data_IF_037163884044
#
_entry.id   IF_037163884044
#
_cell.length_a   1.000
_cell.length_b   1.000
_cell.length_c   1.000
_cell.angle_alpha   90.00
_cell.angle_beta   90.00
_cell.angle_gamma   90.00
#
_symmetry.space_group_name_H-M   'P 1'
#
loop_
_entity.id
_entity.type
_entity.pdbx_description
1 polymer ?
#
# COMPACT_ATOMS: atom_id res chain seq x y z
N UNK A 1 2.34 15.41 -11.95
CA UNK A 1 3.47 15.96 -12.99
C UNK A 1 4.52 15.34 -12.67
N UNK A 2 4.72 14.50 -14.10
CA UNK A 2 5.69 13.71 -14.55
C UNK A 2 7.22 14.86 -14.97
N UNK A 3 8.44 14.39 -14.16
CA UNK A 3 9.79 14.83 -14.77
C UNK A 3 10.77 14.46 -15.28
N UNK A 4 10.26 15.09 -16.58
CA UNK A 4 12.02 14.21 -17.34
C UNK A 4 13.06 15.56 -18.13
N UNK A 5 13.89 15.39 -17.40
CA UNK A 5 15.09 15.88 -17.79
C UNK A 5 15.23 17.04 -17.60
N UNK A 6 16.61 17.91 -16.93
CA UNK A 6 16.80 19.08 -17.03
C UNK A 6 16.32 20.15 -16.07
N UNK A 7 15.24 19.70 -15.95
CA UNK A 7 14.48 21.11 -15.10
C UNK A 7 13.53 19.89 -14.02
N UNK A 8 14.69 19.88 -12.58
CA UNK A 8 13.71 19.87 -11.08
C UNK A 8 14.76 21.04 -10.90
N UNK A 9 13.83 22.42 -9.66
CA UNK A 9 14.09 22.54 -8.83
C UNK A 9 14.14 21.37 -8.15
N UNK A 10 14.82 20.95 -7.31
CA UNK A 10 15.11 20.43 -5.37
C UNK A 10 14.58 19.49 -5.39
N UNK A 11 14.50 18.40 -5.92
CA UNK A 11 14.85 17.05 -5.35
C UNK A 11 15.96 16.79 -4.65
N UNK A 12 16.34 16.43 -3.30
CA UNK A 12 17.09 16.21 -2.72
C UNK A 12 17.55 15.32 -3.03
N UNK A 13 17.72 14.04 -3.60
CA UNK A 13 18.18 13.29 -4.05
C UNK A 13 19.13 13.44 -5.44
N UNK A 14 18.77 14.24 -6.18
CA UNK A 14 19.58 14.37 -7.49
C UNK A 14 21.00 15.07 -7.63
N UNK A 15 20.66 16.44 -6.40
CA UNK A 15 22.36 17.16 -5.63
C UNK A 15 23.09 16.23 -4.97
N UNK A 16 22.59 15.23 -4.26
CA UNK A 16 23.21 13.94 -3.65
C UNK A 16 23.84 13.21 -3.92
N UNK A 17 23.10 12.41 -5.14
CA UNK A 17 23.74 11.49 -5.36
C UNK A 17 24.44 11.46 -6.91
N UNK A 18 24.59 12.68 -7.55
CA UNK A 18 25.29 12.65 -8.76
C UNK A 18 24.43 12.40 -9.70
N UNK A 19 23.13 12.16 -9.95
CA UNK A 19 22.37 11.29 -11.06
C UNK A 19 22.45 12.65 -12.46
N UNK A 20 22.90 12.08 -13.29
CA UNK A 20 22.32 12.59 -14.56
C UNK A 20 21.29 12.37 -15.54
N UNK A 21 20.15 11.22 -15.33
CA UNK A 21 19.65 11.14 -15.44
C UNK A 21 18.33 10.07 -14.71
N UNK A 22 17.08 11.14 -14.73
CA UNK A 22 16.11 10.68 -13.53
C UNK A 22 15.02 11.09 -14.19
N UNK A 23 13.90 10.23 -14.17
CA UNK A 23 12.48 10.09 -14.61
C UNK A 23 11.53 9.47 -13.32
N UNK A 24 10.61 10.56 -12.40
CA UNK A 24 9.86 9.84 -11.78
C UNK A 24 8.43 10.84 -11.14
N UNK A 25 8.00 10.09 -10.80
CA UNK A 25 6.18 10.26 -10.47
C UNK A 25 5.51 10.13 -9.02
N UNK A 26 5.49 11.24 -8.20
CA UNK A 26 4.92 11.27 -7.45
C UNK A 26 3.46 10.05 -6.74
N UNK A 27 3.61 8.97 -5.93
CA UNK A 27 2.72 7.66 -5.54
C UNK A 27 1.45 8.77 -4.97
N UNK A 28 0.10 8.36 -5.49
CA UNK A 28 -0.78 8.84 -3.81
C UNK A 28 -1.56 7.82 -3.75
N UNK A 29 -1.37 7.30 -2.43
CA UNK A 29 -2.91 6.32 -2.02
C UNK A 29 -4.06 6.73 -0.89
N UNK A 30 -4.86 6.95 -1.23
CA UNK A 30 -6.05 7.73 -0.92
C UNK A 30 -6.06 9.19 -1.02
N UNK A 31 -5.76 9.62 -1.61
CA UNK A 31 -5.39 11.19 -1.82
C UNK A 31 -3.91 11.54 -1.36
N UNK A 32 -3.32 10.66 -0.36
CA UNK A 32 -2.35 11.17 0.66
C UNK A 32 -1.25 11.18 -0.38
N UNK A 33 -0.38 11.62 -0.33
CA UNK A 33 1.29 11.48 -0.96
C UNK A 33 2.24 9.93 0.05
N UNK A 34 2.21 9.12 -0.51
CA UNK A 34 2.57 8.06 0.00
C UNK A 34 4.14 8.03 -0.61
N UNK A 35 5.02 8.47 -1.46
CA UNK A 35 5.80 8.37 -1.91
C UNK A 35 6.18 8.67 -2.96
N UNK A 36 7.22 8.29 -3.80
CA UNK A 36 7.77 8.74 -5.45
C UNK A 36 8.53 7.28 -5.74
N UNK A 37 7.70 6.57 -7.34
CA UNK A 37 8.24 6.03 -7.86
C UNK A 37 9.38 6.66 -8.65
N UNK A 38 10.82 6.32 -8.79
CA UNK A 38 11.62 7.37 -9.60
C UNK A 38 12.52 6.11 -10.39
N UNK A 39 13.17 6.22 -11.69
CA UNK A 39 13.83 5.59 -12.05
C UNK A 39 15.42 6.60 -11.94
N UNK A 40 16.53 6.11 -11.84
CA UNK A 40 17.38 7.06 -12.04
C UNK A 40 18.91 6.20 -11.95
N UNK A 41 20.12 7.21 -12.80
CA UNK A 41 21.35 6.71 -13.68
C UNK A 41 22.09 7.55 -13.01
N UNK A 42 23.00 6.97 -12.56
CA UNK A 42 24.20 7.93 -12.53
C UNK A 42 25.15 8.17 -13.83
N UNK A 43 24.96 7.82 -14.45
CA UNK A 43 25.54 7.94 -16.16
C UNK A 43 24.90 8.62 -16.94
N UNK A 44 25.19 9.86 -17.84
CA UNK A 44 24.17 10.32 -18.64
C UNK A 44 23.38 9.04 -19.66
N UNK A 45 22.64 9.46 -20.16
CA UNK A 45 21.29 8.73 -21.06
C UNK A 45 21.83 9.24 -22.11
N UNK A 46 22.38 8.73 -23.62
CA UNK A 46 22.53 9.21 -24.93
C UNK A 46 21.38 9.90 -25.28
N UNK A 47 20.10 9.80 -24.88
CA UNK A 47 18.62 9.73 -25.36
C UNK A 47 18.22 10.49 -24.55
N UNK A 48 17.44 11.72 -24.69
CA UNK A 48 16.19 11.92 -23.57
C UNK A 48 15.15 10.69 -23.31
N UNK A 49 14.46 11.06 -22.26
CA UNK A 49 13.21 10.29 -22.07
C UNK A 49 12.03 10.47 -23.26
N UNK A 50 11.83 9.39 -23.82
CA UNK A 50 10.57 9.28 -24.26
C UNK A 50 8.85 9.52 -24.26
N UNK A 51 7.97 10.09 -24.90
CA UNK A 51 6.72 9.86 -24.04
C UNK A 51 6.45 8.35 -23.75
N UNK A 52 6.77 7.32 -24.33
CA UNK A 52 6.62 6.38 -23.83
C UNK A 52 7.54 5.39 -22.48
N UNK A 53 8.63 6.25 -22.15
CA UNK A 53 9.20 6.21 -20.78
C UNK A 53 8.21 6.50 -19.95
N UNK A 54 7.42 7.99 -19.76
CA UNK A 54 6.52 8.75 -19.12
C UNK A 54 5.31 7.69 -19.29
N UNK A 55 4.91 7.56 -20.50
CA UNK A 55 3.50 6.53 -20.39
C UNK A 55 3.54 5.60 -19.34
N UNK A 56 4.76 4.70 -19.92
CA UNK A 56 5.35 3.17 -19.06
C UNK A 56 5.45 3.86 -17.44
N UNK A 57 5.72 5.10 -17.02
CA UNK A 57 6.06 5.20 -15.92
C UNK A 57 4.90 5.89 -15.03
N UNK A 58 3.68 6.34 -15.70
CA UNK A 58 2.67 6.29 -15.73
C UNK A 58 1.56 5.07 -14.95
N UNK A 59 1.64 4.22 -15.67
CA UNK A 59 1.04 3.25 -15.95
C UNK A 59 1.49 2.25 -15.12
N UNK A 60 3.01 1.72 -14.37
CA UNK A 60 3.61 1.68 -13.23
C UNK A 60 3.04 1.54 -11.94
N UNK A 61 2.87 3.32 -12.20
CA UNK A 61 2.09 4.20 -11.01
C UNK A 61 0.86 4.15 -10.45
N UNK A 62 -0.15 3.80 -11.63
CA UNK A 62 -1.38 3.52 -11.45
C UNK A 62 -1.81 2.24 -10.87
N UNK A 63 -0.96 0.81 -11.60
CA UNK A 63 -0.73 -0.29 -10.80
C UNK A 63 -0.50 -0.50 -9.39
N UNK A 64 0.93 0.44 -9.04
CA UNK A 64 1.02 0.00 -7.80
C UNK A 64 0.00 0.88 -6.57
N UNK A 65 -0.57 1.91 -7.24
CA UNK A 65 -1.49 2.42 -6.08
C UNK A 65 -2.83 1.49 -5.94
N UNK A 66 -3.37 0.53 -7.05
CA UNK A 66 -4.22 -0.19 -6.96
C UNK A 66 -3.96 -1.29 -5.91
N UNK A 67 -2.67 -1.99 -6.53
CA UNK A 67 -2.29 -2.81 -5.60
C UNK A 67 -1.91 -2.80 -4.02
N UNK A 68 -1.52 -1.51 -3.67
CA UNK A 68 -1.14 -0.88 -2.30
C UNK A 68 -2.22 -0.74 -1.55
N UNK A 69 -3.34 -0.19 -2.48
CA UNK A 69 -4.89 -0.20 -1.87
C UNK A 69 -5.20 -1.29 -1.39
N UNK A 70 -5.74 -2.69 -2.72
CA UNK A 70 -5.82 -3.78 -2.67
C UNK A 70 -5.48 -4.51 -1.10
N UNK A 71 -4.20 -4.66 -0.90
CA UNK A 71 -3.17 -4.92 -0.11
C UNK A 71 -3.65 -4.36 1.53
N UNK A 72 -3.97 -3.07 1.60
CA UNK A 72 -4.13 -2.54 2.47
C UNK A 72 -5.93 -3.04 3.16
N UNK A 73 -6.72 -2.78 2.05
CA UNK A 73 -8.21 -3.61 2.26
C UNK A 73 -8.08 -4.76 2.75
N UNK A 74 -7.14 -5.69 2.31
CA UNK A 74 -7.25 -7.26 2.87
C UNK A 74 -6.26 -7.36 4.14
N UNK A 75 -5.65 -6.17 4.66
CA UNK A 75 -4.77 -6.30 6.41
C UNK A 75 -5.86 -6.00 7.18
N UNK A 76 -6.65 -4.68 6.48
CA UNK A 76 -7.60 -4.12 7.25
C UNK A 76 -8.95 -5.35 7.55
N UNK A 77 -9.50 -6.02 6.62
CA UNK A 77 -10.39 -6.68 7.16
C UNK A 77 -9.54 -8.34 7.91
N UNK A 78 -8.72 -8.78 7.27
CA UNK A 78 -7.96 -9.75 8.46
C UNK A 78 -7.98 -9.33 9.78
N UNK A 79 -7.52 -8.30 9.86
CA UNK A 79 -7.46 -7.36 11.70
C UNK A 79 -9.17 -7.13 12.24
N UNK A 80 -10.29 -6.62 11.44
CA UNK A 80 -10.85 -6.56 12.00
C UNK A 80 -11.85 -8.11 12.00
N UNK A 81 -11.65 -9.03 11.32
CA UNK A 81 -11.59 -10.29 11.65
C UNK A 81 -11.11 -11.30 12.98
N UNK A 82 -9.71 -10.52 13.24
CA UNK A 82 -8.78 -11.31 14.36
C UNK A 82 -9.76 -10.31 15.92
N UNK A 83 -10.25 -9.12 15.37
CA UNK A 83 -10.73 -8.45 16.69
C UNK A 83 -12.14 -8.82 17.04
N UNK A 84 -12.77 -9.25 15.79
CA UNK A 84 -14.19 -10.12 16.48
C UNK A 84 -13.98 -10.81 16.93
N UNK A 85 -13.07 -12.08 16.67
CA UNK A 85 -12.69 -13.01 17.04
C UNK A 85 -12.23 -13.30 18.48
N UNK A 86 -11.42 -12.34 18.57
CA UNK A 86 -11.13 -12.57 19.94
C UNK A 86 -12.58 -11.69 21.21
N UNK A 87 -13.40 -11.13 20.80
CA UNK A 87 -14.43 -10.60 21.53
C UNK A 87 -15.46 -11.99 21.59
N UNK A 88 -15.51 -12.89 20.99
CA UNK A 88 -16.43 -13.94 20.71
C UNK A 88 -15.73 -14.88 21.76
N UNK A 89 -14.13 -14.63 22.22
CA UNK A 89 -13.47 -15.59 23.01
C UNK A 89 -13.88 -15.32 24.31
N UNK A 90 -14.07 -13.89 24.53
CA UNK A 90 -13.86 -13.34 25.48
C UNK A 90 -15.67 -12.81 26.17
N UNK A 91 -16.53 -12.98 25.53
CA UNK A 91 -17.82 -12.89 25.90
C UNK A 91 -18.04 -14.10 27.26
N UNK A 92 -18.47 -13.74 28.57
CA UNK A 92 -18.82 -15.13 29.14
C UNK A 92 -20.08 -15.86 28.75
N UNK A 93 -20.99 -15.07 27.88
CA UNK A 93 -22.04 -15.69 27.50
C UNK A 93 -21.64 -17.41 26.84
N UNK A 94 -20.49 -17.67 26.05
CA UNK A 94 -20.31 -18.58 25.47
C UNK A 94 -20.27 -19.66 26.57
N UNK A 95 -19.78 -19.55 27.84
CA UNK A 95 -19.33 -20.76 29.09
C UNK A 95 -20.85 -20.73 29.38
N UNK A 96 -21.73 -19.96 29.28
CA UNK A 96 -22.96 -19.92 30.29
C UNK A 96 -24.08 -20.96 29.02
N UNK A 97 -23.76 -21.34 27.97
CA UNK A 97 -24.36 -21.84 26.93
C UNK A 97 -24.20 -23.62 27.30
N UNK A 98 -23.30 -24.16 27.70
CA UNK A 98 -22.60 -25.17 28.33
C UNK A 98 -23.48 -25.58 28.92
N UNK A 99 -23.95 -25.10 29.91
CA UNK A 99 -24.49 -25.60 31.12
C UNK A 99 -26.10 -25.85 31.30
N UNK A 100 -26.78 -25.35 30.13
CA UNK A 100 -27.71 -25.67 29.78
C UNK A 100 -28.56 -27.03 29.07
N UNK A 101 -27.59 -27.81 28.54
CA UNK A 101 -28.10 -29.01 28.21
C UNK A 101 -27.55 -30.42 29.20
N UNK A 102 -27.35 -29.36 30.26
CA UNK A 102 -27.00 -30.85 32.10
C UNK A 102 -28.68 -30.76 32.28
N UNK A 103 -29.31 -29.82 32.34
CA UNK A 103 -30.71 -29.67 33.23
C UNK A 103 -32.14 -30.91 32.91
N UNK A 104 -31.88 -31.48 31.58
CA UNK A 104 -33.11 -32.42 31.08
C UNK A 104 -32.98 -33.50 30.72
N UNK A 105 -32.36 -33.81 32.25
CA UNK A 105 -32.53 -35.20 32.39
C UNK A 105 -32.28 -36.18 33.63
N UNK A 106 -32.84 -35.39 34.49
CA UNK A 106 -33.26 -35.89 35.89
C UNK A 106 -34.50 -35.37 36.48
N UNK A 107 -35.92 -35.75 35.67
CA UNK A 107 -37.15 -35.79 36.66
C UNK A 107 -38.03 -36.99 35.84
N UNK A 108 -38.07 -38.47 36.68
CA UNK A 108 -39.00 -39.29 36.81
C UNK A 108 -38.64 -40.68 37.10
#
# INVERSE_FOLDING_TARGET
MVHAGREIPTHAAYAALGLEAYLGTPLHIDGELFGTLSFARALPREHAFTDIDVDSLMLMDSWLETEIQRRRAEEALEEATRRLEQLVITDPVAAGVRERHSFASHDR
#
